data_IF_113277995571
#
_entry.id   IF_113277995571
#
_cell.length_a   1.000
_cell.length_b   1.000
_cell.length_c   1.000
_cell.angle_alpha   90.00
_cell.angle_beta   90.00
_cell.angle_gamma   90.00
#
_symmetry.space_group_name_H-M   'P 1'
#
loop_
_entity.id
_entity.type
_entity.pdbx_description
1 polymer ?
#
# COMPACT_ATOMS: atom_id res chain seq x y z
N UNK A 1 22.51 -42.86 50.02
CA UNK A 1 21.39 -42.83 49.34
C UNK A 1 21.15 -41.42 49.72
N UNK A 2 20.49 -40.48 49.43
CA UNK A 2 20.12 -39.48 49.03
C UNK A 2 20.57 -38.19 48.43
N UNK A 3 20.38 -37.64 47.57
CA UNK A 3 20.31 -36.81 46.89
C UNK A 3 19.52 -35.76 47.07
N UNK A 4 19.27 -34.68 47.80
CA UNK A 4 18.21 -33.62 47.74
C UNK A 4 18.07 -32.97 46.24
N UNK A 5 17.44 -33.31 45.77
CA UNK A 5 16.39 -32.39 44.84
C UNK A 5 15.77 -31.82 45.33
N UNK A 6 15.54 -30.41 45.17
CA UNK A 6 14.36 -29.38 45.13
C UNK A 6 14.72 -27.89 44.80
N UNK A 7 14.69 -27.53 43.76
CA UNK A 7 14.31 -26.52 43.27
C UNK A 7 13.21 -25.52 43.18
N UNK A 8 12.86 -25.11 44.21
CA UNK A 8 11.36 -23.89 43.56
C UNK A 8 11.77 -23.05 42.43
N UNK A 9 11.08 -24.04 41.23
CA UNK A 9 10.79 -22.97 40.03
C UNK A 9 9.59 -22.39 40.21
N UNK A 10 9.60 -21.38 40.29
CA UNK A 10 9.07 -19.86 40.35
C UNK A 10 8.83 -19.85 39.09
N UNK A 11 7.28 -19.60 38.61
CA UNK A 11 6.41 -18.85 37.48
C UNK A 11 6.71 -17.74 37.46
N UNK A 12 6.92 -17.44 35.93
CA UNK A 12 6.68 -16.63 34.97
C UNK A 12 6.14 -16.44 33.49
N UNK A 13 5.12 -16.27 33.59
CA UNK A 13 4.31 -16.28 32.64
C UNK A 13 4.29 -14.82 31.91
N UNK A 14 5.46 -14.37 31.39
CA UNK A 14 5.69 -13.10 30.71
C UNK A 14 4.90 -12.98 29.27
N UNK A 15 3.35 -13.10 29.61
CA UNK A 15 2.84 -12.41 28.51
C UNK A 15 3.46 -10.71 28.00
N UNK A 16 3.79 -10.53 26.85
CA UNK A 16 3.85 -9.78 26.58
C UNK A 16 2.88 -9.08 25.99
N UNK A 17 2.18 -8.28 26.55
CA UNK A 17 0.73 -7.30 27.09
C UNK A 17 1.08 -6.46 25.67
N UNK A 18 0.22 -6.38 24.75
CA UNK A 18 0.13 -5.27 23.44
C UNK A 18 0.56 -3.78 23.54
N UNK A 19 1.43 -2.81 23.68
CA UNK A 19 1.86 -1.96 24.01
C UNK A 19 0.74 -0.92 22.83
N UNK A 20 -0.19 -1.26 22.90
CA UNK A 20 -0.91 0.71 22.57
C UNK A 20 -0.12 1.84 22.86
N UNK A 21 0.99 2.58 22.33
CA UNK A 21 1.15 4.13 22.31
C UNK A 21 2.06 4.68 21.71
N UNK A 22 1.69 5.73 20.83
CA UNK A 22 2.44 6.70 20.45
C UNK A 22 3.64 7.14 20.29
N UNK A 23 4.19 7.77 18.76
CA UNK A 23 4.99 8.74 18.85
C UNK A 23 6.60 8.22 18.41
N UNK A 24 6.31 8.09 17.38
CA UNK A 24 7.28 8.43 15.85
C UNK A 24 7.11 7.52 14.41
N UNK A 25 7.09 8.61 13.17
CA UNK A 25 6.72 7.66 11.93
C UNK A 25 8.54 6.86 11.61
N UNK A 26 8.57 6.37 12.38
CA UNK A 26 9.96 5.33 12.01
C UNK A 26 10.05 4.99 10.66
N UNK A 27 10.76 5.51 10.07
CA UNK A 27 11.18 5.90 8.40
C UNK A 27 11.60 4.14 8.24
N UNK A 28 10.35 3.35 8.03
CA UNK A 28 10.72 2.02 7.59
C UNK A 28 11.30 1.94 6.09
N UNK A 29 12.43 1.53 6.30
CA UNK A 29 13.26 1.37 4.83
C UNK A 29 12.15 0.51 4.27
N UNK A 30 11.80 0.66 2.77
CA UNK A 30 11.34 -0.34 2.06
C UNK A 30 11.85 -1.77 1.80
N UNK A 31 10.95 -2.71 2.54
CA UNK A 31 11.90 -3.91 2.32
C UNK A 31 10.67 -4.63 1.10
N UNK A 32 11.25 -5.74 0.82
CA UNK A 32 10.96 -6.62 -0.36
C UNK A 32 9.61 -7.24 0.13
N UNK A 33 8.49 -6.87 0.40
CA UNK A 33 7.16 -7.93 0.87
C UNK A 33 7.63 -9.56 0.18
N UNK A 34 8.28 -10.52 -0.76
CA UNK A 34 8.57 -11.20 -1.26
C UNK A 34 9.39 -11.98 -0.52
N UNK A 35 10.61 -11.33 -0.26
CA UNK A 35 12.29 -12.02 0.40
C UNK A 35 12.29 -10.98 1.22
N UNK A 36 12.10 -10.05 1.69
CA UNK A 36 12.46 -9.37 2.95
C UNK A 36 13.94 -8.82 2.67
N UNK A 37 14.39 -8.83 1.75
CA UNK A 37 15.74 -8.06 1.33
C UNK A 37 15.40 -6.26 1.52
N UNK A 38 15.80 -5.67 2.20
CA UNK A 38 16.50 -4.21 1.30
C UNK A 38 17.30 -4.10 0.36
N UNK A 39 17.02 -3.52 -0.98
CA UNK A 39 17.72 -3.27 -2.03
C UNK A 39 17.56 -1.44 -2.45
N UNK A 40 18.65 -0.94 -2.67
CA UNK A 40 18.60 0.31 -3.13
C UNK A 40 17.41 0.50 -4.06
N UNK A 41 16.94 -0.08 -5.00
CA UNK A 41 16.26 -0.09 -6.45
C UNK A 41 14.96 -0.92 -6.00
N UNK A 42 13.91 -1.37 -4.87
CA UNK A 42 12.44 -1.51 -4.71
C UNK A 42 11.63 -0.52 -5.58
N UNK A 43 10.42 -1.06 -6.24
CA UNK A 43 9.75 -0.54 -7.29
C UNK A 43 8.62 -1.52 -6.46
N UNK A 44 7.75 0.11 -6.26
CA UNK A 44 6.33 -0.37 -5.31
C UNK A 44 5.59 -0.60 -6.20
N UNK A 45 4.30 -1.14 -6.26
CA UNK A 45 2.95 -1.66 -6.86
C UNK A 45 2.14 -0.55 -7.62
N UNK A 46 2.39 -0.62 -8.88
CA UNK A 46 2.11 0.49 -9.75
C UNK A 46 0.35 1.04 -9.36
N UNK A 47 -0.90 0.15 -8.48
CA UNK A 47 -1.94 0.04 -8.38
C UNK A 47 -2.18 1.26 -6.74
N UNK A 48 -1.60 0.37 -5.81
CA UNK A 48 -1.42 0.84 -4.49
C UNK A 48 -0.58 1.29 -3.82
N UNK A 49 0.77 1.17 -4.41
CA UNK A 49 1.94 1.92 -3.93
C UNK A 49 2.55 1.90 -2.52
N UNK A 50 1.71 0.98 -1.73
CA UNK A 50 1.81 0.29 -0.63
C UNK A 50 3.13 -0.44 -0.19
N UNK A 51 3.00 -1.37 -1.04
CA UNK A 51 4.29 -2.58 -0.87
C UNK A 51 5.35 -2.42 -2.24
N UNK A 52 6.26 -2.34 -1.96
CA UNK A 52 7.44 -2.92 -2.25
C UNK A 52 8.15 -4.58 -2.26
N UNK A 53 8.70 -4.22 -3.82
CA UNK A 53 8.73 -5.54 -4.55
C UNK A 53 10.96 -5.12 -5.16
N UNK A 54 11.66 -6.16 -4.52
CA UNK A 54 13.17 -5.93 -5.64
C UNK A 54 12.60 -6.52 -6.86
N UNK A 55 11.65 -7.04 -7.48
CA UNK A 55 11.65 -7.32 -8.87
C UNK A 55 10.20 -7.93 -9.02
N UNK A 56 10.16 -7.81 -10.53
CA UNK A 56 9.06 -8.71 -11.27
C UNK A 56 8.24 -9.73 -10.46
N UNK A 57 9.53 -10.50 -10.82
CA UNK A 57 9.19 -12.00 -9.96
C UNK A 57 8.99 -11.53 -8.74
N UNK A 58 9.30 -11.14 -7.48
CA UNK A 58 8.27 -11.17 -6.09
C UNK A 58 7.40 -10.62 -6.04
N UNK A 59 7.36 -9.88 -7.22
CA UNK A 59 5.73 -8.62 -7.19
C UNK A 59 5.08 -10.03 -7.97
N UNK A 60 4.91 -10.64 -8.65
CA UNK A 60 4.35 -12.03 -9.55
C UNK A 60 4.16 -13.13 -8.38
N UNK A 61 4.92 -13.70 -7.69
CA UNK A 61 4.74 -14.52 -6.90
C UNK A 61 3.94 -14.37 -5.31
N UNK A 62 4.13 -12.69 -4.67
CA UNK A 62 3.28 -12.34 -3.66
C UNK A 62 1.88 -11.89 -4.22
N UNK A 63 1.31 -11.55 -5.78
CA UNK A 63 0.35 -11.12 -6.40
C UNK A 63 -0.73 -12.20 -6.15
N UNK A 64 -0.61 -13.55 -5.70
CA UNK A 64 -1.96 -14.49 -5.43
C UNK A 64 -2.10 -13.91 -4.04
N UNK A 65 -1.85 -13.75 -3.24
CA UNK A 65 -2.03 -12.92 -1.70
C UNK A 65 -2.25 -11.57 -1.52
N UNK A 66 -1.25 -10.66 -2.30
CA UNK A 66 -1.46 -9.13 -2.53
C UNK A 66 -2.80 -8.68 -2.87
N UNK A 67 -3.40 -9.42 -4.01
CA UNK A 67 -4.76 -9.17 -4.81
C UNK A 67 -5.57 -8.83 -3.92
N UNK A 68 -6.07 -9.55 -2.89
CA UNK A 68 -7.02 -9.32 -1.79
C UNK A 68 -7.05 -8.17 -1.33
N UNK A 69 -5.78 -7.32 -1.24
CA UNK A 69 -5.48 -6.40 -0.01
C UNK A 69 -5.16 -4.75 -1.31
N UNK A 70 -4.30 -5.42 -2.40
CA UNK A 70 -4.24 -4.56 -3.45
C UNK A 70 -5.52 -3.50 -3.92
N UNK A 71 -6.68 -4.15 -3.66
CA UNK A 71 -7.57 -3.33 -4.17
C UNK A 71 -8.20 -2.33 -3.33
N UNK A 72 -8.35 -2.77 -2.03
CA UNK A 72 -8.63 -1.76 -0.78
C UNK A 72 -7.42 -0.32 -0.57
N UNK A 73 -6.22 -1.26 -1.01
CA UNK A 73 -5.09 -0.23 -0.91
C UNK A 73 -4.76 1.01 -1.63
N UNK A 74 -5.60 0.76 -3.15
CA UNK A 74 -5.50 1.44 -4.43
C UNK A 74 -6.43 2.10 -3.96
N UNK A 75 -7.58 1.89 -3.62
CA UNK A 75 -8.48 2.75 -3.17
C UNK A 75 -8.37 4.10 -2.08
N UNK A 76 -7.92 3.31 -1.12
CA UNK A 76 -6.96 3.95 -0.13
C UNK A 76 -5.59 5.20 -0.60
N UNK A 77 -5.13 4.74 -1.46
CA UNK A 77 -3.83 5.62 -2.49
C UNK A 77 -4.96 6.61 -3.14
N UNK A 78 -5.80 6.47 -3.93
CA UNK A 78 -6.59 7.10 -4.43
C UNK A 78 -7.44 8.57 -4.12
N UNK A 79 -7.62 8.01 -2.58
CA UNK A 79 -8.67 9.06 -1.44
C UNK A 79 -7.76 9.80 -1.06
N UNK A 80 -5.55 9.55 -1.11
CA UNK A 80 -5.20 10.32 -0.47
C UNK A 80 -4.44 11.03 -1.42
N UNK A 81 -4.12 10.37 -2.43
CA UNK A 81 -3.38 11.30 -3.74
C UNK A 81 -4.20 11.73 -4.35
N UNK A 82 -5.38 12.27 -3.96
CA UNK A 82 -6.78 13.01 -4.80
C UNK A 82 -6.15 13.94 -5.64
N UNK A 83 -5.75 13.66 -7.10
CA UNK A 83 -5.72 14.37 -7.90
C UNK A 83 -7.31 15.37 -8.06
N UNK A 84 -7.22 16.52 -7.11
CA UNK A 84 -7.81 17.75 -8.03
C UNK A 84 -7.48 18.18 -9.62
N UNK A 85 -8.34 16.94 -10.33
CA UNK A 85 -8.70 17.17 -11.36
C UNK A 85 -9.51 18.47 -11.30
N UNK A 86 -8.27 19.20 -11.87
CA UNK A 86 -8.40 20.83 -12.38
C UNK A 86 -10.31 20.75 -13.02
N UNK A 87 -10.84 21.07 -12.05
CA UNK A 87 -12.20 21.37 -11.93
C UNK A 87 -13.01 21.54 -13.67
N UNK A 88 -13.14 20.68 -14.47
CA UNK A 88 -13.17 21.20 -16.41
C UNK A 88 -14.07 22.43 -15.88
N UNK A 89 -13.75 23.70 -16.29
CA UNK A 89 -13.64 24.58 -16.15
C UNK A 89 -16.17 25.04 -15.99
N UNK A 90 -16.11 25.06 -15.13
CA UNK A 90 -17.82 25.21 -15.71
C UNK A 90 -18.61 26.52 -15.89
N UNK A 91 -17.77 26.59 -16.93
CA UNK A 91 -18.03 27.48 -17.90
C UNK A 91 -19.10 27.09 -19.53
N UNK A 92 -20.31 26.56 -18.70
CA UNK A 92 -21.58 26.41 -19.98
C UNK A 92 -22.62 25.90 -18.67
N UNK A 93 -23.05 27.46 -18.41
CA UNK A 93 -24.48 27.69 -18.13
C UNK A 93 -23.93 29.02 -18.02
N UNK A 94 -24.71 29.90 -19.35
CA UNK A 94 -25.95 29.92 -19.90
C UNK A 94 -25.69 29.95 -22.07
N UNK A 95 -26.10 29.22 -22.42
CA UNK A 95 -25.96 29.88 -24.36
C UNK A 95 -24.94 29.33 -25.07
N UNK A 96 -24.83 28.19 -25.54
CA UNK A 96 -24.08 27.88 -26.52
C UNK A 96 -23.86 26.37 -26.78
N UNK A 97 -25.35 25.89 -27.60
CA UNK A 97 -25.74 24.06 -27.83
C UNK A 97 -25.80 24.37 -28.94
N UNK A 98 -24.99 24.21 -30.30
CA UNK A 98 -24.97 24.49 -31.81
C UNK A 98 -23.77 24.75 -32.80
N UNK A 99 -23.24 24.12 -33.20
CA UNK A 99 -21.69 23.95 -34.14
C UNK A 99 -20.84 23.53 -33.62
N UNK A 100 -20.54 22.55 -32.28
CA UNK A 100 -18.89 22.26 -31.91
C UNK A 100 -18.79 21.09 -32.31
N UNK A 101 -19.06 20.33 -32.75
CA UNK A 101 -19.00 18.74 -32.68
C UNK A 101 -18.97 17.81 -33.82
N UNK A 102 -19.33 18.22 -35.30
CA UNK A 102 -19.49 17.46 -36.44
C UNK A 102 -18.01 17.59 -37.44
N UNK A 103 -17.39 17.97 -37.15
CA UNK A 103 -16.21 17.78 -37.85
C UNK A 103 -14.67 16.99 -37.85
N UNK A 104 -15.20 15.34 -37.46
CA UNK A 104 -14.04 14.45 -37.96
C UNK A 104 -14.92 13.77 -38.94
N UNK A 105 -14.43 14.37 -39.93
CA UNK A 105 -14.94 13.18 -41.04
C UNK A 105 -14.09 13.24 -41.76
N UNK A 106 -13.87 12.12 -42.57
CA UNK A 106 -12.77 11.32 -43.22
C UNK A 106 -11.73 12.56 -44.41
N UNK A 107 -10.55 12.10 -44.52
CA UNK A 107 -9.56 12.40 -45.69
C UNK A 107 -10.38 11.80 -46.69
N UNK A 108 -10.44 12.30 -47.51
CA UNK A 108 -10.16 11.83 -49.00
C UNK A 108 -10.25 13.08 -50.03
#
# INVERSE_FOLDING_TARGET
MAEASDFPVTTTPTNPEPSESSSAPSQQTPVCARCSKSSESLKQCLKCHSVSYCDKDCQKAHFKTHKKVCASLAQEYVKANEPKMASRSTASARGARDRGLQKWQFDT
#
